data_IF_588228505089
#
_entry.id   IF_588228505089
#
_cell.length_a   1.000
_cell.length_b   1.000
_cell.length_c   1.000
_cell.angle_alpha   90.00
_cell.angle_beta   90.00
_cell.angle_gamma   90.00
#
_symmetry.space_group_name_H-M   'P 1'
#
loop_
_entity.id
_entity.type
_entity.pdbx_description
1 polymer ?
#
# COMPACT_ATOMS: atom_id res chain seq x y z
N UNK A 1 0.31 -5.30 10.04
CA UNK A 1 -0.97 -6.19 10.06
C UNK A 1 -1.51 -5.42 8.58
N UNK A 2 -1.44 -6.26 7.61
CA UNK A 2 -2.65 -5.92 6.74
C UNK A 2 -3.91 -5.63 6.73
N UNK A 3 -4.34 -4.61 5.92
CA UNK A 3 -5.57 -4.67 5.90
C UNK A 3 -6.40 -5.52 5.34
N UNK A 4 -6.84 -6.46 5.75
CA UNK A 4 -7.31 -7.75 5.16
C UNK A 4 -8.46 -7.81 5.45
N UNK A 5 -9.16 -7.01 4.40
CA UNK A 5 -10.71 -7.09 3.93
C UNK A 5 -10.91 -5.17 2.85
N UNK A 6 -9.83 -5.27 2.83
CA UNK A 6 -9.75 -4.18 1.03
C UNK A 6 -9.34 -5.16 0.27
N UNK A 7 -10.41 -5.75 -0.31
CA UNK A 7 -9.98 -6.06 -1.64
C UNK A 7 -9.94 -4.79 -2.76
N UNK A 8 -8.33 -5.08 -3.63
CA UNK A 8 -7.89 -3.30 -4.09
C UNK A 8 -9.16 -3.35 -5.09
N UNK A 9 -9.95 -4.12 -5.08
CA UNK A 9 -11.05 -3.57 -5.93
C UNK A 9 -12.60 -3.37 -5.05
N UNK A 10 -12.58 -3.06 -4.67
CA UNK A 10 -13.68 -2.84 -3.29
C UNK A 10 -13.16 -1.42 -2.58
N UNK A 11 -14.08 -0.15 -2.84
CA UNK A 11 -14.12 0.92 -2.03
C UNK A 11 -13.96 0.67 -0.82
N UNK A 12 -13.31 1.28 0.43
CA UNK A 12 -13.46 0.89 1.42
C UNK A 12 -14.75 1.64 1.85
N UNK A 13 -15.68 0.95 2.97
CA UNK A 13 -17.31 2.50 3.80
C UNK A 13 -16.71 3.00 4.26
N UNK A 14 -17.26 4.59 4.68
CA UNK A 14 -16.84 5.37 5.50
C UNK A 14 -16.41 5.08 6.80
N UNK A 15 -16.77 4.00 7.38
CA UNK A 15 -17.15 3.27 8.48
C UNK A 15 -15.25 2.59 8.48
N UNK A 16 -14.78 1.86 7.35
CA UNK A 16 -13.51 1.12 7.24
C UNK A 16 -12.16 2.59 7.54
N UNK A 17 -12.29 3.66 6.65
CA UNK A 17 -12.27 5.08 6.28
C UNK A 17 -11.70 5.91 7.68
N UNK A 18 -12.82 5.61 8.79
CA UNK A 18 -12.18 6.08 9.50
C UNK A 18 -11.24 5.56 10.81
N UNK A 19 -11.91 3.80 10.78
CA UNK A 19 -10.90 2.95 11.48
C UNK A 19 -9.37 3.36 10.51
N UNK A 20 -8.86 3.19 9.51
CA UNK A 20 -8.03 3.68 8.91
C UNK A 20 -7.25 4.37 9.55
N UNK A 21 -8.37 5.66 9.76
CA UNK A 21 -7.46 7.30 10.13
C UNK A 21 -7.16 6.90 11.46
N UNK A 22 -7.89 6.47 12.82
CA UNK A 22 -7.33 6.11 13.98
C UNK A 22 -6.06 5.01 13.67
N UNK A 23 -6.10 3.98 13.30
CA UNK A 23 -4.62 3.38 12.86
C UNK A 23 -3.94 4.31 12.66
N UNK A 24 -3.88 4.90 11.90
CA UNK A 24 -2.64 5.49 11.32
C UNK A 24 -2.18 6.84 12.20
N UNK A 25 -3.43 7.57 12.74
CA UNK A 25 -2.82 8.79 14.27
C UNK A 25 -2.17 7.44 15.41
N UNK A 26 -2.54 6.17 15.49
CA UNK A 26 -2.12 5.59 16.78
C UNK A 26 -0.79 5.65 16.87
N UNK A 27 -0.50 4.49 15.37
CA UNK A 27 0.47 3.88 14.90
C UNK A 27 1.59 4.60 14.48
N UNK A 28 1.54 6.27 14.38
CA UNK A 28 2.09 7.10 13.09
C UNK A 28 2.65 6.51 11.86
N UNK A 29 1.59 6.31 11.41
CA UNK A 29 1.82 5.14 9.94
C UNK A 29 2.36 6.34 8.76
N UNK A 30 3.81 6.64 9.14
CA UNK A 30 3.99 7.37 7.71
C UNK A 30 3.84 6.92 6.13
N UNK A 31 3.83 5.75 5.65
CA UNK A 31 3.49 4.91 4.62
C UNK A 31 2.56 4.20 4.25
N UNK A 32 1.76 4.29 3.30
CA UNK A 32 0.50 2.95 3.46
C UNK A 32 1.21 2.08 2.00
N UNK A 33 1.47 0.95 1.83
CA UNK A 33 1.57 0.56 1.06
C UNK A 33 0.58 -0.04 -0.17
N UNK A 34 0.24 0.02 -1.04
CA UNK A 34 -0.95 -0.15 -1.91
C UNK A 34 0.08 -1.15 -3.15
N UNK A 35 -1.14 -2.02 -3.82
CA UNK A 35 -0.75 -3.34 -4.55
C UNK A 35 -0.80 -2.19 -5.97
N UNK A 36 -0.27 -2.74 -6.95
CA UNK A 36 -0.06 -1.85 -8.43
C UNK A 36 -1.60 -1.96 -9.07
N UNK A 37 -2.45 -3.09 -8.95
CA UNK A 37 -3.57 -3.54 -9.05
C UNK A 37 -4.73 -2.72 -8.20
N UNK A 38 -4.48 -1.66 -7.21
CA UNK A 38 -5.74 -1.29 -6.18
C UNK A 38 -5.93 -0.03 -7.14
N UNK A 39 -6.97 0.20 -6.87
CA UNK A 39 -7.57 1.23 -7.83
C UNK A 39 -6.90 2.56 -7.38
N UNK A 40 -6.62 3.31 -8.23
CA UNK A 40 -6.12 4.73 -8.27
C UNK A 40 -6.78 5.53 -7.26
N UNK A 41 -8.01 5.63 -7.68
CA UNK A 41 -9.46 6.22 -6.63
C UNK A 41 -9.51 6.04 -5.08
N UNK A 42 -8.98 4.43 -4.83
CA UNK A 42 -8.75 4.75 -3.32
C UNK A 42 -7.12 5.11 -2.62
N UNK A 43 -5.99 4.89 -3.34
CA UNK A 43 -4.92 5.35 -3.01
C UNK A 43 -5.34 7.25 -2.82
N UNK A 44 -6.18 7.85 -4.39
CA UNK A 44 -5.90 9.16 -3.87
C UNK A 44 -6.92 9.77 -2.65
N UNK A 45 -7.78 9.03 -2.62
CA UNK A 45 -8.75 9.35 -1.31
C UNK A 45 -8.31 9.15 0.24
N UNK A 46 -7.18 7.99 0.04
CA UNK A 46 -6.47 7.78 1.68
C UNK A 46 -5.41 9.02 1.47
N UNK A 47 -4.69 9.26 0.28
CA UNK A 47 -3.67 9.89 0.40
C UNK A 47 -4.50 11.23 1.14
N UNK A 48 -5.30 11.99 0.22
CA UNK A 48 -6.74 13.40 0.86
C UNK A 48 -6.56 13.39 2.01
N UNK A 49 -7.17 12.45 2.72
CA UNK A 49 -7.48 12.24 4.25
C UNK A 49 -6.90 11.99 5.22
N UNK A 50 -5.90 11.38 5.24
CA UNK A 50 -4.67 11.08 6.32
C UNK A 50 -3.75 11.77 6.12
N UNK A 51 -3.01 12.46 4.87
CA UNK A 51 -1.99 12.80 4.72
C UNK A 51 -0.51 12.10 4.49
N UNK A 52 -0.80 10.71 4.41
CA UNK A 52 0.20 9.53 4.56
C UNK A 52 1.24 9.64 2.89
N UNK A 53 2.41 9.25 3.02
CA UNK A 53 2.77 8.81 2.03
C UNK A 53 2.37 7.56 1.43
N UNK A 54 1.83 7.37 0.34
CA UNK A 54 1.48 6.31 -0.61
C UNK A 54 2.58 5.39 -1.64
N UNK A 55 2.99 4.44 -1.10
CA UNK A 55 3.77 3.73 -2.01
C UNK A 55 3.27 2.29 -2.80
N UNK A 56 3.37 2.22 -3.78
CA UNK A 56 2.98 0.92 -4.62
C UNK A 56 4.20 -0.16 -4.30
N UNK A 57 3.78 -1.61 -3.94
CA UNK A 57 4.29 -2.53 -3.56
C UNK A 57 3.56 -3.57 -4.44
N UNK A 58 4.22 -4.17 -5.04
CA UNK A 58 3.51 -5.47 -5.87
C UNK A 58 4.09 -6.53 -5.05
N UNK A 59 3.02 -7.60 -4.96
CA UNK A 59 2.72 -8.62 -4.49
C UNK A 59 3.61 -9.83 -5.11
N UNK A 60 3.55 -9.51 -6.49
CA UNK A 60 4.08 -10.94 -7.62
C UNK A 60 2.82 -11.63 -7.62
N UNK A 61 2.08 -11.17 -7.51
CA UNK A 61 0.49 -12.37 -7.67
C UNK A 61 0.19 -12.53 -9.82
N UNK A 62 0.61 -11.93 -10.24
CA UNK A 62 0.76 -11.40 -11.44
C UNK A 62 2.12 -11.27 -12.38
N UNK A 63 2.39 -11.65 -12.88
CA UNK A 63 4.31 -11.53 -13.97
C UNK A 63 3.96 -10.03 -14.24
N UNK A 64 5.07 -9.47 -13.49
CA UNK A 64 5.42 -7.92 -13.70
C UNK A 64 6.13 -7.64 -15.41
N UNK A 65 5.29 -6.36 -16.20
CA UNK A 65 5.66 -6.37 -17.55
C UNK A 65 7.31 -6.09 -17.32
N UNK A 66 8.24 -6.76 -17.10
CA UNK A 66 9.72 -6.04 -17.10
C UNK A 66 10.56 -7.55 -17.94
N UNK A 67 11.83 -7.24 -17.89
CA UNK A 67 12.43 -8.25 -17.89
C UNK A 67 13.44 -8.81 -16.48
N UNK A 68 13.13 -8.82 -16.30
CA UNK A 68 13.58 -9.11 -14.35
C UNK A 68 13.30 -10.15 -13.67
N UNK A 69 13.94 -11.27 -13.78
CA UNK A 69 14.03 -12.52 -12.69
C UNK A 69 12.88 -12.40 -11.51
N UNK A 70 12.41 -13.48 -11.58
CA UNK A 70 11.27 -13.54 -9.88
C UNK A 70 12.03 -12.55 -8.22
N UNK A 71 13.39 -12.68 -8.70
CA UNK A 71 14.26 -12.32 -6.96
C UNK A 71 14.73 -11.34 -7.43
N UNK A 72 14.98 -10.96 -8.77
CA UNK A 72 15.11 -9.21 -8.62
C UNK A 72 13.73 -8.43 -8.47
N UNK A 73 12.65 -8.73 -8.99
CA UNK A 73 11.91 -8.39 -8.61
C UNK A 73 11.28 -8.12 -7.20
N UNK A 74 11.55 -9.29 -5.69
CA UNK A 74 11.42 -9.41 -4.82
C UNK A 74 12.59 -8.70 -4.14
N UNK A 75 14.10 -8.59 -5.00
CA UNK A 75 14.77 -7.18 -3.95
C UNK A 75 13.94 -5.90 -4.42
N UNK A 76 13.65 -5.60 -5.15
CA UNK A 76 13.22 -4.31 -5.23
C UNK A 76 12.26 -4.16 -4.38
N UNK A 77 11.04 -4.70 -3.99
CA UNK A 77 9.75 -5.00 -3.26
C UNK A 77 10.85 -4.51 -1.87
N UNK A 78 11.47 -5.85 -1.75
CA UNK A 78 12.39 -5.32 -0.11
C UNK A 78 12.89 -4.29 0.06
N UNK A 79 13.88 -3.47 -1.33
CA UNK A 79 14.12 -2.43 -1.10
C UNK A 79 13.51 -1.29 -0.42
N UNK A 80 12.68 -1.00 -1.34
CA UNK A 80 11.14 -0.28 -1.20
C UNK A 80 10.94 -0.38 0.03
N UNK A 81 10.74 -1.55 0.84
CA UNK A 81 10.09 -1.68 2.52
C UNK A 81 11.35 -0.96 3.38
N UNK A 82 12.33 -1.76 3.16
CA UNK A 82 13.40 -1.45 4.11
C UNK A 82 13.92 0.26 3.88
N UNK A 83 13.30 0.88 2.73
CA UNK A 83 13.73 2.22 2.57
C UNK A 83 12.79 2.81 3.48
N UNK A 84 11.54 2.74 3.58
CA UNK A 84 10.72 3.56 4.02
C UNK A 84 10.26 3.04 5.04
N UNK A 85 10.87 2.28 6.12
CA UNK A 85 10.91 1.02 7.38
C UNK A 85 11.94 1.88 8.18
N UNK A 86 12.81 2.51 7.53
CA UNK A 86 14.25 2.86 8.16
C UNK A 86 13.88 4.31 8.39
N UNK A 87 13.74 4.68 9.64
CA UNK A 87 13.76 6.05 10.06
C UNK A 87 15.44 7.00 9.53
#
# INVERSE_FOLDING_TARGET
MGISGISPEQEPSPRQLAEIQDFIKTYQVKTIFVESNASSKLAETLKKSTGVNLKVLNPLEAVPENDKTYLENLEENLAILAKELKN
#
